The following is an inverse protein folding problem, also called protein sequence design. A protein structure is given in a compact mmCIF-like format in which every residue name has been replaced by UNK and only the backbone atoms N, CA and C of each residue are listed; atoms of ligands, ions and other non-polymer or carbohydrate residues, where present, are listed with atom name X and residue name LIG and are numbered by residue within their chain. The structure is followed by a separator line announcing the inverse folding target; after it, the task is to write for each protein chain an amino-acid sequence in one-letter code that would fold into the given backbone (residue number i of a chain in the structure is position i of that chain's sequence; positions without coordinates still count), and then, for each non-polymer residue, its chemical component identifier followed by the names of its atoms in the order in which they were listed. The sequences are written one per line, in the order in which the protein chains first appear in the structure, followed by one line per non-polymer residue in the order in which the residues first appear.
data_IF_745972606295
#
_entry.id   IF_745972606295
#
_cell.length_a   1.000
_cell.length_b   1.000
_cell.length_c   1.000
_cell.angle_alpha   90.00
_cell.angle_beta   90.00
_cell.angle_gamma   90.00
#
_symmetry.space_group_name_H-M   'P 1'
#
loop_
_entity.id
_entity.type
_entity.pdbx_description
1 polymer ?
#
# COMPACT_ATOMS: atom_id res chain seq x y z
N UNK A 1 -35.52 -5.52 27.88
CA UNK A 1 -34.38 -4.59 27.89
C UNK A 1 -34.19 -5.12 26.49
N UNK A 2 -33.82 -3.69 25.43
CA UNK A 2 -33.64 -3.97 24.09
C UNK A 2 -32.03 -3.38 24.28
N UNK A 3 -31.18 -4.33 23.81
CA UNK A 3 -30.05 -4.23 23.18
C UNK A 3 -29.83 -3.66 22.10
N UNK A 4 -29.70 -2.33 22.05
CA UNK A 4 -29.44 -1.62 20.79
C UNK A 4 -27.59 -2.10 20.53
N UNK A 5 -27.75 -3.01 19.78
CA UNK A 5 -26.32 -3.45 18.97
C UNK A 5 -26.31 -1.87 17.70
N UNK A 6 -25.57 -0.75 18.09
CA UNK A 6 -25.27 -0.36 17.33
C UNK A 6 -24.39 -0.70 15.98
N UNK A 7 -25.26 -0.93 15.26
CA UNK A 7 -24.54 -1.02 13.74
C UNK A 7 -23.18 -0.29 13.87
N UNK A 8 -21.90 -0.35 13.89
CA UNK A 8 -20.66 0.36 13.57
C UNK A 8 -20.85 0.60 12.09
N UNK A 9 -20.72 1.53 11.67
CA UNK A 9 -20.66 1.55 10.27
C UNK A 9 -19.47 0.89 9.43
N UNK A 10 -19.58 -0.02 8.76
CA UNK A 10 -18.08 -0.50 8.00
C UNK A 10 -17.18 0.05 7.40
N UNK A 11 -17.52 1.76 7.05
CA UNK A 11 -16.63 2.56 7.18
C UNK A 11 -15.49 3.16 8.15
N UNK A 12 -16.16 2.61 9.67
CA UNK A 12 -15.45 2.88 10.72
C UNK A 12 -14.60 1.90 11.24
N UNK A 13 -14.87 0.86 11.02
CA UNK A 13 -13.90 -0.60 11.34
C UNK A 13 -13.01 -0.40 10.21
N UNK A 14 -13.27 0.18 9.06
CA UNK A 14 -11.63 0.05 7.79
C UNK A 14 -10.80 1.57 8.46
N UNK A 15 -11.27 2.10 9.31
CA UNK A 15 -10.73 3.25 9.56
C UNK A 15 -9.79 3.19 10.58
N UNK A 16 -10.33 2.60 11.73
CA UNK A 16 -9.65 2.27 12.79
C UNK A 16 -8.32 1.13 12.46
N UNK A 17 -8.54 -0.06 11.50
CA UNK A 17 -8.32 -1.43 11.14
C UNK A 17 -6.95 0.08 10.33
N UNK A 18 -6.84 0.72 9.39
CA UNK A 18 -6.01 1.77 8.82
C UNK A 18 -5.46 2.31 9.75
N UNK A 19 -5.90 3.18 10.83
CA UNK A 19 -4.28 3.34 12.01
C UNK A 19 -3.91 2.44 12.63
N UNK A 20 -4.45 1.16 12.99
CA UNK A 20 -3.51 0.26 13.74
C UNK A 20 -2.21 -0.25 12.72
N UNK A 21 -2.80 -0.49 11.22
CA UNK A 21 -1.87 -1.16 10.30
C UNK A 21 -0.49 0.05 10.07
N UNK A 22 -1.35 1.56 10.01
CA UNK A 22 -0.25 2.68 9.86
C UNK A 22 0.77 2.56 10.63
N UNK A 23 0.03 1.89 12.46
CA UNK A 23 0.87 2.47 13.48
C UNK A 23 2.31 1.11 13.10
N UNK A 24 1.61 -0.02 13.14
CA UNK A 24 2.69 -1.29 13.15
C UNK A 24 3.55 -0.61 11.83
N UNK A 25 3.27 0.07 10.03
CA UNK A 25 3.94 -0.29 9.27
C UNK A 25 5.69 1.27 10.20
N UNK A 26 4.81 2.21 10.38
CA UNK A 26 5.58 3.22 11.07
C UNK A 26 6.75 2.79 12.31
N UNK A 27 6.32 1.84 13.21
CA UNK A 27 7.40 1.02 13.53
C UNK A 27 7.84 0.01 12.86
N UNK A 28 8.04 -0.46 12.06
CA UNK A 28 8.54 -1.60 11.01
C UNK A 28 9.85 -0.44 10.58
N UNK A 29 9.25 0.55 9.86
CA UNK A 29 10.08 1.43 9.15
C UNK A 29 11.33 2.30 10.52
N UNK A 30 10.78 2.76 11.36
CA UNK A 30 11.76 3.49 12.09
C UNK A 30 12.73 2.55 12.52
N UNK A 31 12.48 0.93 13.22
CA UNK A 31 13.15 -0.19 13.32
C UNK A 31 14.28 0.07 12.64
N UNK A 32 13.72 0.00 10.93
CA UNK A 32 14.80 -0.06 9.97
C UNK A 32 15.80 1.12 9.58
N UNK A 33 14.96 2.10 10.40
CA UNK A 33 16.21 3.49 10.36
C UNK A 33 15.58 4.25 9.72
N UNK A 34 14.41 4.40 8.84
CA UNK A 34 13.82 5.07 8.04
C UNK A 34 13.11 6.63 8.70
N UNK A 35 13.06 7.71 8.77
CA UNK A 35 12.95 8.72 9.17
C UNK A 35 11.08 8.47 9.03
N UNK A 36 10.80 9.25 10.08
CA UNK A 36 8.58 9.39 9.93
C UNK A 36 8.47 10.41 8.51
N UNK A 37 8.43 9.46 6.95
CA UNK A 37 8.22 10.07 5.82
C UNK A 37 6.87 10.26 6.24
N UNK A 38 5.90 10.21 6.72
CA UNK A 38 4.83 10.69 6.37
C UNK A 38 3.79 10.90 7.89
N UNK A 39 2.86 12.11 7.61
CA UNK A 39 1.95 11.96 8.96
C UNK A 39 1.20 10.93 9.15
N UNK A 40 0.62 10.21 10.21
CA UNK A 40 -0.07 8.87 10.51
C UNK A 40 -1.77 8.94 9.87
N UNK A 41 -1.93 10.55 10.22
CA UNK A 41 -3.67 10.76 9.47
C UNK A 41 -3.20 10.45 7.95
N UNK A 42 -2.43 11.09 7.38
CA UNK A 42 -2.13 10.88 5.76
C UNK A 42 -2.28 10.02 5.17
N UNK A 43 -1.35 9.04 5.90
CA UNK A 43 -1.07 7.36 6.12
C UNK A 43 -2.02 6.56 5.70
N UNK A 44 -2.73 6.68 7.24
CA UNK A 44 -4.30 6.41 7.61
C UNK A 44 -5.47 6.43 6.34
N UNK A 45 -5.57 7.38 6.06
CA UNK A 45 -6.22 7.98 4.77
C UNK A 45 -6.05 6.97 3.44
N UNK A 46 -4.48 7.21 3.02
CA UNK A 46 -4.18 6.65 1.65
C UNK A 46 -4.53 4.89 2.33
N UNK A 47 -3.88 4.30 3.13
CA UNK A 47 -4.48 3.20 2.94
C UNK A 47 -6.07 2.52 2.65
N UNK A 48 -6.61 3.03 3.82
CA UNK A 48 -7.83 3.18 3.76
C UNK A 48 -8.55 3.05 2.08
N UNK A 49 -8.01 4.32 1.66
CA UNK A 49 -8.70 4.67 -0.05
C UNK A 49 -7.82 3.37 -0.72
N UNK A 50 -6.83 2.86 -0.72
CA UNK A 50 -5.84 2.47 -1.55
C UNK A 50 -6.84 0.82 -1.61
N UNK A 51 -7.12 0.13 -0.14
CA UNK A 51 -7.92 -1.02 0.11
C UNK A 51 -9.61 -0.67 -0.61
N UNK A 52 -10.08 -0.14 -0.32
CA UNK A 52 -11.53 0.47 -0.69
C UNK A 52 -10.98 0.76 -2.83
N UNK A 53 -10.47 0.45 -3.22
CA UNK A 53 -10.01 1.12 -4.73
C UNK A 53 -9.05 -0.60 -5.24
N UNK A 54 -8.41 -1.09 -4.69
CA UNK A 54 -7.94 -2.51 -4.71
C UNK A 54 -9.12 -3.63 -5.36
N UNK A 55 -8.47 -4.30 -6.58
CA UNK A 55 -9.79 -5.40 -6.56
C UNK A 55 -9.39 -6.26 -5.28
N UNK A 56 -11.08 -6.61 -4.86
CA UNK A 56 -11.49 -7.46 -3.68
C UNK A 56 -10.31 -8.60 -4.07
N UNK A 57 -10.62 -8.89 -2.63
CA UNK A 57 -9.69 -10.37 -2.47
C UNK A 57 -10.97 -11.31 -1.72
N UNK A 58 -11.79 -12.12 -2.82
CA UNK A 58 -12.57 -12.77 -1.84
C UNK A 58 -12.02 -14.50 -0.76
N UNK A 59 -10.98 -13.69 -0.92
CA UNK A 59 -10.65 -14.65 0.48
C UNK A 59 -9.76 -14.24 1.55
N UNK A 60 -10.04 -13.03 1.42
CA UNK A 60 -10.05 -12.26 2.56
C UNK A 60 -10.85 -10.93 3.07
N UNK A 61 -11.01 -11.21 4.63
CA UNK A 61 -12.01 -10.73 5.50
C UNK A 61 -11.55 -8.98 5.48
N UNK A 62 -10.46 -8.64 5.80
CA UNK A 62 -10.25 -7.15 5.96
C UNK A 62 -9.08 -7.02 4.52
N UNK A 63 -9.51 -6.30 4.06
CA UNK A 63 -8.53 -5.54 2.75
C UNK A 63 -7.49 -4.45 2.73
N UNK A 64 -8.25 -3.79 4.46
CA UNK A 64 -6.47 -2.65 4.75
C UNK A 64 -6.13 -3.83 5.69
N UNK A 65 -6.05 -4.42 6.14
CA UNK A 65 -5.10 -5.25 6.60
C UNK A 65 -4.07 -5.93 5.89
N UNK A 66 -4.83 -6.90 4.54
CA UNK A 66 -4.15 -7.30 3.18
C UNK A 66 -3.21 -6.55 2.72
N UNK A 67 -3.95 -5.11 2.10
CA UNK A 67 -2.98 -4.15 1.31
C UNK A 67 -1.74 -4.25 2.17
N UNK A 68 -1.87 -3.69 3.79
CA UNK A 68 -0.54 -3.66 4.62
C UNK A 68 0.51 -4.70 4.67
N UNK A 69 0.16 -6.66 4.91
CA UNK A 69 0.30 -7.21 4.40
C UNK A 69 1.19 -7.20 3.20
N UNK A 70 0.95 -7.01 2.17
CA UNK A 70 1.44 -6.93 0.64
C UNK A 70 2.66 -5.64 0.89
N UNK A 71 1.97 -4.80 1.38
CA UNK A 71 3.08 -3.61 1.55
C UNK A 71 4.48 -4.03 2.35
N UNK A 72 4.14 -4.90 3.80
CA UNK A 72 5.16 -5.48 4.24
C UNK A 72 5.98 -6.29 3.50
N UNK A 73 5.36 -7.04 3.15
CA UNK A 73 6.12 -8.12 2.31
C UNK A 73 6.89 -7.63 1.17
N UNK A 74 6.65 -6.91 0.30
CA UNK A 74 7.34 -6.14 -0.95
C UNK A 74 8.17 -5.21 -0.45
N UNK A 75 8.14 -4.73 1.04
CA UNK A 75 9.22 -3.92 1.50
C UNK A 75 10.47 -4.80 1.96
N UNK A 76 10.16 -6.66 2.61
CA UNK A 76 11.23 -7.38 3.47
C UNK A 76 11.58 -7.98 1.87
N UNK A 77 11.04 -8.15 0.56
CA UNK A 77 11.85 -8.48 -0.57
C UNK A 77 13.15 -8.02 -1.44
N UNK A 78 12.30 -6.20 -1.52
CA UNK A 78 13.54 -5.28 -1.49
C UNK A 78 14.50 -4.86 -0.64
N UNK A 79 14.07 -5.20 0.84
CA UNK A 79 15.61 -5.10 1.45
C UNK A 79 16.46 -6.40 1.43
N UNK A 80 16.01 -7.61 0.89
CA UNK A 80 16.94 -8.90 0.51
C UNK A 80 17.47 -8.56 -0.25
N UNK A 81 17.44 -7.72 -1.46
CA UNK A 81 18.47 -7.18 -2.46
C UNK A 81 19.06 -5.84 -2.18
N UNK A 82 19.17 -5.37 -0.78
CA UNK A 82 20.20 -4.26 -0.28
C UNK A 82 19.54 -3.45 -0.72
N UNK A 83 18.09 -3.00 -1.12
CA UNK A 83 17.39 -2.01 -1.62
C UNK A 83 16.40 -1.33 -0.66
N UNK A 84 17.00 0.12 -0.42
CA UNK A 84 16.58 0.34 1.13
C UNK A 84 14.88 1.44 0.52
N UNK A 85 14.05 0.75 0.69
CA UNK A 85 12.67 1.75 0.59
C UNK A 85 11.90 1.97 1.87
N UNK A 86 10.89 2.76 2.02
CA UNK A 86 10.52 2.59 3.10
C UNK A 86 9.08 2.12 2.89
N UNK A 87 7.89 1.56 3.82
CA UNK A 87 6.65 1.19 3.37
C UNK A 87 5.58 2.41 3.52
N UNK A 88 6.41 3.39 3.79
CA UNK A 88 5.15 4.37 2.99
C UNK A 88 5.64 4.68 1.54
N UNK A 89 6.60 4.62 1.18
CA UNK A 89 7.25 5.13 0.02
C UNK A 89 6.28 3.84 -0.81
N UNK A 90 6.13 2.57 -0.55
CA UNK A 90 5.49 1.49 -1.13
C UNK A 90 3.81 2.19 -1.15
N UNK A 91 3.38 2.35 -0.08
CA UNK A 91 2.15 2.99 -0.15
C UNK A 91 1.96 4.19 -0.73
N UNK A 92 2.32 5.46 -1.15
CA UNK A 92 2.53 6.16 -2.13
C UNK A 92 2.62 5.74 -3.52
N UNK A 93 3.56 4.25 -3.74
CA UNK A 93 3.32 3.59 -4.93
C UNK A 93 1.79 3.36 -5.43
N UNK A 94 1.55 2.14 -4.43
CA UNK A 94 -0.10 1.78 -4.48
C UNK A 94 -0.87 3.17 -5.06
N UNK A 95 -1.03 4.31 -3.76
CA UNK A 95 -1.95 5.40 -4.25
C UNK A 95 -1.72 6.00 -5.43
N UNK A 96 -0.36 6.21 -5.95
CA UNK A 96 -0.20 6.56 -7.33
C UNK A 96 -0.89 5.96 -8.29
N UNK A 97 -0.77 5.07 -8.52
CA UNK A 97 -2.29 3.97 -9.44
C UNK A 97 -3.39 4.45 -9.54
N UNK A 98 -4.05 5.03 -8.38
CA UNK A 98 -5.35 5.34 -8.02
C UNK A 98 -5.89 7.00 -8.02
N UNK A 99 -5.00 7.38 -9.22
CA UNK A 99 -5.23 8.63 -9.29
C UNK A 99 -6.67 9.33 -10.21
N UNK A 100 -6.92 8.42 -10.90
CA UNK A 100 -8.00 8.22 -11.34
C UNK A 100 -9.56 8.00 -11.13
N UNK A 101 -9.71 7.28 -9.51
CA UNK A 101 -10.68 7.57 -8.87
C UNK A 101 -11.44 5.96 -9.19
N UNK A 102 -11.03 5.26 -10.07
CA UNK A 102 -11.55 4.04 -10.58
C UNK A 102 -11.61 2.58 -9.62
N UNK A 103 -12.19 2.09 -9.21
CA UNK A 103 -12.07 0.80 -8.63
C UNK A 103 -11.53 -0.14 -9.31
N UNK A 104 -11.17 -1.54 -8.98
CA UNK A 104 -10.39 -2.66 -9.52
C UNK A 104 -9.44 -2.73 -9.34
N UNK A 105 -8.24 -2.07 -9.24
CA UNK A 105 -7.13 -1.83 -9.51
C UNK A 105 -6.50 -3.21 -9.04
N UNK A 106 -5.04 -3.88 -9.42
CA UNK A 106 -4.22 -4.68 -9.39
C UNK A 106 -3.44 -4.21 -8.54
N UNK A 107 -3.54 -3.63 -7.05
CA UNK A 107 -2.55 -3.30 -6.14
C UNK A 107 -1.45 -4.52 -5.85
N UNK A 108 -1.46 -5.78 -5.93
CA UNK A 108 -0.33 -6.78 -6.19
C UNK A 108 0.56 -6.78 -7.02
N UNK A 109 -0.35 -6.29 -8.11
CA UNK A 109 0.83 -6.71 -9.72
C UNK A 109 1.20 -5.13 -9.44
N UNK A 110 0.73 -3.98 -9.06
CA UNK A 110 2.01 -2.74 -8.95
C UNK A 110 2.74 -3.06 -7.66
N UNK A 111 2.56 -3.71 -6.93
CA UNK A 111 3.80 -3.71 -6.01
C UNK A 111 4.93 -4.86 -6.32
N UNK A 112 4.60 -5.42 -7.28
CA UNK A 112 5.05 -6.83 -7.81
C UNK A 112 6.01 -6.53 -9.13
N UNK A 113 5.57 -5.46 -9.94
CA UNK A 113 5.85 -4.26 -10.75
C UNK A 113 7.04 -3.48 -10.78
N UNK A 114 7.08 -3.00 -9.29
CA UNK A 114 7.25 -1.67 -8.66
C UNK A 114 8.88 -2.68 -8.55
N UNK A 115 8.71 -4.17 -7.46
CA UNK A 115 9.64 -5.11 -6.77
C UNK A 115 10.47 -5.21 -8.23
N UNK A 116 10.36 -5.89 -8.93
CA UNK A 116 10.71 -6.05 -10.64
C UNK A 116 11.49 -4.90 -10.97
N UNK A 117 11.05 -3.97 -11.13
CA UNK A 117 11.53 -2.71 -11.81
C UNK A 117 13.14 -2.61 -11.19
N UNK A 118 12.63 -2.57 -9.81
CA UNK A 118 13.84 -1.73 -9.04
C UNK A 118 14.80 -3.37 -8.66
N UNK A 119 14.34 -4.32 -8.78
CA UNK A 119 15.36 -5.56 -8.75
C UNK A 119 16.24 -6.10 -9.85
N UNK A 120 15.59 -5.49 -10.54
CA UNK A 120 16.64 -6.09 -12.28
C UNK A 120 18.13 -6.07 -12.27
N UNK A 121 18.11 -7.10 -12.51
CA UNK A 121 20.10 -6.71 -12.88
C UNK A 121 20.37 -5.85 -13.82
N UNK A 122 20.40 -6.13 -15.00
CA UNK A 122 20.68 -5.21 -16.07
C UNK A 122 20.65 -3.17 -16.30
N UNK A 123 19.41 -3.22 -15.29
CA UNK A 123 18.73 -2.16 -14.98
C UNK A 123 17.90 -1.13 -14.07
N UNK A 124 18.56 -1.72 -12.81
CA UNK A 124 17.79 -1.61 -11.43
C UNK A 124 17.24 0.30 -11.69
N UNK A 125 15.95 0.10 -11.89
CA UNK A 125 15.40 1.70 -11.51
C UNK A 125 15.69 1.98 -9.78
N UNK A 126 15.79 3.36 -10.54
CA UNK A 126 15.57 4.62 -9.34
C UNK A 126 14.28 4.17 -8.97
N UNK A 127 13.85 4.91 -7.47
CA UNK A 127 12.30 4.62 -6.95
C UNK A 127 11.35 5.77 -7.94
N UNK A 128 12.14 6.81 -8.34
CA UNK A 128 11.12 8.02 -9.05
C UNK A 128 11.27 7.33 -10.55
N UNK A 129 12.12 6.22 -11.21
CA UNK A 129 12.12 5.73 -12.83
C UNK A 129 11.02 4.61 -12.29
N UNK A 130 11.14 3.88 -11.25
CA UNK A 130 9.91 2.20 -10.92
C UNK A 130 8.65 3.41 -11.21
N UNK A 131 8.46 4.40 -10.15
CA UNK A 131 7.16 4.75 -9.72
C UNK A 131 6.81 5.59 -11.48
N UNK A 132 7.76 6.35 -11.94
CA UNK A 132 7.10 7.10 -13.05
C UNK A 132 6.76 5.79 -14.54
N UNK A 133 7.28 5.07 -14.58
CA UNK A 133 6.99 3.32 -15.44
C UNK A 133 5.20 3.05 -14.87
N UNK A 134 5.14 2.66 -13.48
CA UNK A 134 4.34 2.61 -13.03
C UNK A 134 2.83 3.63 -13.25
N UNK A 135 3.04 4.89 -13.27
CA UNK A 135 2.43 5.70 -13.40
C UNK A 135 1.90 5.24 -15.41
N UNK A 136 3.23 6.06 -16.17
CA UNK A 136 2.59 5.51 -17.22
C UNK A 136 1.90 4.42 -17.84
N UNK A 137 2.02 3.28 -16.95
CA UNK A 137 1.07 1.94 -17.43
C UNK A 137 -0.26 2.68 -17.12
N UNK A 138 -0.34 2.93 -15.59
CA UNK A 138 -2.11 3.59 -15.64
C UNK A 138 -1.88 4.08 -16.61
N UNK A 139 -1.71 5.50 -17.30
CA UNK A 139 -2.35 6.40 -18.40
C UNK A 139 -2.31 6.13 -19.24
N UNK A 140 -1.82 4.57 -19.40
CA UNK A 140 -2.07 3.43 -20.83
C UNK A 140 -3.25 2.29 -20.60
N UNK A 141 -3.86 2.47 -19.44
CA UNK A 141 -5.07 1.92 -18.91
C UNK A 141 -4.48 0.25 -19.35
N UNK A 142 -3.23 -0.29 -18.74
CA UNK A 142 -2.42 -1.35 -19.10
C UNK A 142 -2.15 -1.81 -17.16
N UNK A 143 -2.77 -0.79 -16.36
CA UNK A 143 -2.69 -1.16 -15.23
C UNK A 143 -3.94 -0.40 -14.32
#
# INVERSE_FOLDING_TARGET
MFIIMALVPAWANAAETAGDVVKKLAILDARDGFPAGMPASKATNMLARAAALCKPNNEVDDEVAHLGDMIAFTHNLLKKQNLNVSRYDLLDVVNGILGDGKAGHDCAAVLSMYATLRTMKEKQASHIEAYKVIQGLRDNGML
#
